data_IF_481879135909
#
_entry.id   IF_481879135909
#
_cell.length_a   1.000
_cell.length_b   1.000
_cell.length_c   1.000
_cell.angle_alpha   90.00
_cell.angle_beta   90.00
_cell.angle_gamma   90.00
#
_symmetry.space_group_name_H-M   'P 1'
#
loop_
_entity.id
_entity.type
_entity.pdbx_description
1 polymer ?
#
# COMPACT_ATOMS: atom_id res chain seq x y z
N UNK A 1 -32.76 70.59 15.01
CA UNK A 1 -31.37 70.14 14.13
C UNK A 1 -30.53 68.52 14.63
N UNK A 2 -31.29 67.69 15.70
CA UNK A 2 -30.68 66.77 16.69
C UNK A 2 -31.58 65.56 16.25
N UNK A 3 -32.45 65.38 15.61
CA UNK A 3 -33.02 63.87 15.35
C UNK A 3 -32.31 63.31 13.80
N UNK A 4 -31.56 64.32 12.83
CA UNK A 4 -31.26 63.31 12.11
C UNK A 4 -30.03 62.88 12.23
N UNK A 5 -29.28 63.28 13.24
CA UNK A 5 -28.35 62.60 13.96
C UNK A 5 -28.40 61.67 14.31
N UNK A 6 -28.95 61.55 15.05
CA UNK A 6 -29.33 59.98 15.66
C UNK A 6 -30.01 58.86 14.79
N UNK A 7 -30.55 59.37 13.96
CA UNK A 7 -31.53 58.06 12.77
C UNK A 7 -30.22 57.78 11.81
N UNK A 8 -29.44 58.51 11.20
CA UNK A 8 -28.13 58.42 10.53
C UNK A 8 -27.49 57.49 11.26
N UNK A 9 -27.36 57.40 12.65
CA UNK A 9 -25.90 56.47 13.43
C UNK A 9 -26.81 55.32 13.91
N UNK A 10 -27.77 55.18 13.99
CA UNK A 10 -28.64 53.76 13.60
C UNK A 10 -28.64 53.06 13.01
N UNK A 11 -28.82 53.64 11.64
CA UNK A 11 -28.42 53.51 10.01
C UNK A 11 -27.03 52.93 10.06
N UNK A 12 -25.83 53.70 10.47
CA UNK A 12 -24.25 53.23 10.46
C UNK A 12 -24.26 51.38 11.24
N UNK A 13 -25.01 51.89 12.56
CA UNK A 13 -25.01 50.73 13.27
C UNK A 13 -25.51 49.19 12.46
N UNK A 14 -26.18 49.33 12.35
CA UNK A 14 -27.62 48.32 11.86
C UNK A 14 -26.60 48.05 10.42
N UNK A 15 -26.27 48.63 9.47
CA UNK A 15 -25.03 48.61 8.62
C UNK A 15 -24.46 48.15 8.65
N UNK A 16 -23.34 48.73 9.58
CA UNK A 16 -21.96 47.52 10.06
C UNK A 16 -22.38 46.03 10.63
N UNK A 17 -23.74 46.04 11.73
CA UNK A 17 -24.15 44.72 12.01
C UNK A 17 -24.00 43.75 11.02
N UNK A 18 -24.97 44.35 10.39
CA UNK A 18 -25.21 43.05 8.76
C UNK A 18 -23.63 43.11 8.19
N UNK A 19 -22.71 44.47 8.26
CA UNK A 19 -21.51 43.55 7.34
C UNK A 19 -20.63 42.83 8.17
N UNK A 20 -20.61 43.07 9.04
CA UNK A 20 -19.62 41.99 10.38
C UNK A 20 -20.12 40.70 10.39
N UNK A 21 -21.52 40.37 10.08
CA UNK A 21 -22.13 39.15 10.29
C UNK A 21 -21.81 38.60 8.63
N UNK A 22 -22.49 39.40 7.81
CA UNK A 22 -21.68 38.84 6.11
C UNK A 22 -20.48 38.14 6.37
N UNK A 23 -19.23 39.39 6.92
CA UNK A 23 -18.09 38.70 7.15
C UNK A 23 -17.22 37.59 7.97
N UNK A 24 -18.11 37.57 9.31
CA UNK A 24 -18.09 36.32 9.75
C UNK A 24 -18.84 35.09 9.17
N UNK A 25 -20.00 35.37 8.59
CA UNK A 25 -20.20 33.94 7.72
C UNK A 25 -19.57 33.50 6.42
N UNK A 26 -18.89 34.45 5.75
CA UNK A 26 -17.83 34.50 4.60
C UNK A 26 -16.86 33.66 5.24
N UNK A 27 -16.14 33.61 6.47
CA UNK A 27 -15.26 33.66 6.91
C UNK A 27 -15.03 31.93 7.06
N UNK A 28 -16.34 31.81 7.71
CA UNK A 28 -17.20 30.29 8.02
C UNK A 28 -16.56 29.51 7.27
N UNK A 29 -17.21 29.85 5.96
CA UNK A 29 -16.91 28.67 4.89
C UNK A 29 -15.95 28.68 4.36
N UNK A 30 -15.28 29.77 3.89
CA UNK A 30 -13.99 29.54 3.59
C UNK A 30 -12.85 28.17 4.72
N UNK A 31 -13.36 28.83 5.76
CA UNK A 31 -12.84 27.22 7.19
C UNK A 31 -13.41 25.94 7.13
N UNK A 32 -14.74 26.15 6.50
CA UNK A 32 -15.34 24.38 6.21
C UNK A 32 -14.39 23.69 5.37
N UNK A 33 -14.32 24.83 4.09
CA UNK A 33 -13.66 24.14 2.72
C UNK A 33 -12.41 23.91 3.01
N UNK A 34 -11.63 24.95 3.71
CA UNK A 34 -10.36 24.46 4.35
C UNK A 34 -10.10 23.00 4.89
N UNK A 35 -11.22 22.78 6.25
CA UNK A 35 -11.10 21.61 7.13
C UNK A 35 -11.24 20.36 6.38
N UNK A 36 -12.21 20.53 4.96
CA UNK A 36 -12.68 19.26 3.95
C UNK A 36 -11.44 19.03 3.29
N UNK A 37 -10.59 19.91 2.85
CA UNK A 37 -9.33 19.74 2.26
C UNK A 37 -8.11 19.15 2.68
N UNK A 38 -8.35 19.40 3.33
CA UNK A 38 -7.26 18.62 5.17
C UNK A 38 -7.50 17.46 5.09
N UNK A 39 -8.49 17.06 6.03
CA UNK A 39 -8.83 15.85 5.62
C UNK A 39 -8.68 14.82 4.49
N UNK A 40 -9.58 15.52 3.30
CA UNK A 40 -9.24 14.38 2.13
C UNK A 40 -7.93 14.57 1.24
N UNK A 41 -6.93 15.22 2.01
CA UNK A 41 -5.72 15.13 2.02
C UNK A 41 -4.98 13.97 2.71
N UNK A 42 -5.18 14.42 4.25
CA UNK A 42 -4.80 13.13 5.27
C UNK A 42 -5.49 11.89 4.66
N UNK A 43 -6.94 11.51 4.09
CA UNK A 43 -6.55 10.09 3.58
C UNK A 43 -6.35 9.90 2.29
N UNK A 44 -6.15 10.81 1.40
CA UNK A 44 -4.91 10.01 0.22
C UNK A 44 -3.64 9.93 0.64
N UNK A 45 -3.21 10.85 1.43
CA UNK A 45 -1.68 10.07 2.12
C UNK A 45 -1.60 8.82 2.82
N UNK A 46 -2.64 8.50 3.62
CA UNK A 46 -2.78 6.99 4.13
C UNK A 46 -2.95 6.19 2.99
N UNK A 47 -3.84 6.34 2.22
CA UNK A 47 -4.14 5.48 0.96
C UNK A 47 -2.95 5.28 0.31
N UNK A 48 -1.89 5.90 0.10
CA UNK A 48 -0.51 6.17 -0.73
C UNK A 48 0.24 5.81 -0.38
N UNK A 49 0.53 5.65 1.24
CA UNK A 49 1.16 4.73 2.22
C UNK A 49 1.19 3.47 2.43
N UNK A 50 -0.46 3.28 2.44
CA UNK A 50 -0.91 1.54 2.87
C UNK A 50 -0.38 1.06 1.11
N UNK A 51 -0.37 1.33 0.18
CA UNK A 51 -0.50 0.67 -0.83
C UNK A 51 0.95 0.24 -1.13
N UNK A 52 1.57 1.50 -0.63
CA UNK A 52 3.57 1.54 -1.08
C UNK A 52 4.21 0.60 -0.32
N UNK A 53 3.32 0.58 1.14
CA UNK A 53 3.82 -0.46 2.03
C UNK A 53 3.70 -1.96 1.80
N UNK A 54 2.20 -1.99 1.05
CA UNK A 54 2.12 -3.56 0.52
C UNK A 54 2.60 -3.91 -0.45
N UNK A 55 3.26 -2.73 -1.27
CA UNK A 55 3.96 -2.88 -2.75
C UNK A 55 5.36 -3.68 -2.28
N UNK A 56 6.26 -3.17 -1.02
CA UNK A 56 7.47 -3.09 -0.65
C UNK A 56 7.28 -4.69 0.06
N UNK A 57 6.73 -5.18 0.91
CA UNK A 57 6.30 -5.66 1.16
C UNK A 57 5.80 -7.33 0.08
N UNK A 58 5.26 -7.02 -0.58
CA UNK A 58 5.18 -8.32 -2.10
C UNK A 58 6.56 -8.06 -2.45
N UNK A 59 7.42 -7.26 -2.80
CA UNK A 59 8.45 -7.10 -3.31
C UNK A 59 9.80 -8.19 -2.64
N UNK A 60 9.88 -7.85 -1.35
CA UNK A 60 10.55 -8.77 -0.51
C UNK A 60 10.27 -9.92 -0.34
N UNK A 61 8.80 -10.27 -0.17
CA UNK A 61 8.44 -11.79 -0.33
C UNK A 61 8.95 -12.61 -1.58
N UNK A 62 8.69 -11.85 -2.84
CA UNK A 62 9.17 -12.36 -4.15
C UNK A 62 10.71 -12.84 -4.09
N UNK A 63 11.72 -11.46 -3.26
CA UNK A 63 12.65 -11.75 -3.26
C UNK A 63 13.56 -13.05 -2.32
N UNK A 64 12.65 -13.33 -1.05
CA UNK A 64 12.57 -14.21 -0.63
C UNK A 64 12.12 -15.80 -1.28
N UNK A 65 11.24 -15.83 -1.94
CA UNK A 65 10.88 -16.96 -3.00
C UNK A 65 11.61 -17.21 -3.57
N UNK A 66 12.69 -16.56 -4.46
CA UNK A 66 13.58 -16.33 -5.39
C UNK A 66 14.99 -17.10 -5.25
N UNK A 67 15.10 -16.73 -3.53
CA UNK A 67 16.20 -17.14 -3.19
C UNK A 67 16.30 -18.84 -2.73
N UNK A 68 15.32 -18.83 -2.29
CA UNK A 68 14.72 -20.60 -1.92
C UNK A 68 14.80 -21.27 -3.10
N UNK A 69 14.23 -20.54 -4.35
CA UNK A 69 14.09 -21.57 -5.84
C UNK A 69 15.66 -21.82 -5.68
N UNK A 70 16.51 -20.71 -5.67
CA UNK A 70 17.61 -20.67 -6.31
C UNK A 70 18.42 -21.71 -5.46
N UNK A 71 18.06 -21.84 -3.89
CA UNK A 71 19.02 -22.84 -3.55
C UNK A 71 18.35 -24.17 -3.44
N UNK A 72 17.31 -24.58 -3.56
CA UNK A 72 16.44 -25.59 -3.81
C UNK A 72 17.27 -25.96 -5.42
N UNK A 73 17.36 -25.54 -6.46
CA UNK A 73 18.19 -25.38 -7.80
C UNK A 73 20.04 -26.17 -7.43
N UNK A 74 20.13 -25.62 -6.53
CA UNK A 74 21.65 -25.46 -6.30
C UNK A 74 21.54 -27.20 -5.33
N UNK A 75 21.10 -27.44 -4.83
CA UNK A 75 20.88 -28.88 -3.96
C UNK A 75 20.45 -29.48 -4.69
N UNK A 76 19.55 -29.53 -6.04
CA UNK A 76 18.92 -30.39 -6.78
C UNK A 76 20.25 -31.33 -7.85
N UNK A 77 20.86 -30.03 -8.18
CA UNK A 77 22.42 -30.85 -8.80
C UNK A 77 23.45 -31.11 -8.21
N UNK A 78 23.79 -31.20 -6.93
CA UNK A 78 24.82 -31.19 -5.99
C UNK A 78 24.07 -33.47 -5.37
N UNK A 79 22.58 -33.22 -5.47
CA UNK A 79 22.11 -34.21 -5.25
C UNK A 79 22.00 -35.55 -6.39
N UNK A 80 22.21 -34.69 -7.48
CA UNK A 80 22.15 -35.39 -8.87
C UNK A 80 23.54 -35.71 -9.05
N UNK A 81 24.63 -35.20 -8.44
CA UNK A 81 26.08 -35.81 -8.60
C UNK A 81 26.27 -37.39 -7.53
N UNK A 82 25.56 -37.55 -6.63
CA UNK A 82 25.41 -38.40 -5.84
C UNK A 82 24.96 -40.08 -7.02
N UNK A 83 25.59 -40.49 -6.76
CA UNK A 83 25.27 -42.68 -6.97
C UNK A 83 23.80 -42.68 -6.43
N UNK A 84 22.92 -43.34 -7.51
CA UNK A 84 21.12 -43.33 -7.01
C UNK A 84 20.74 -44.54 -6.35
N UNK A 85 21.58 -45.18 -5.38
CA UNK A 85 21.74 -46.51 -4.44
C UNK A 85 21.86 -45.21 -3.13
N UNK A 86 22.87 -44.52 -2.92
CA UNK A 86 23.32 -43.90 -1.85
C UNK A 86 22.02 -43.23 -1.11
N UNK A 87 22.13 -43.93 0.39
CA UNK A 87 21.01 -43.39 1.38
C UNK A 87 21.23 -42.33 1.55
N UNK A 88 20.05 -41.69 1.44
CA UNK A 88 19.78 -39.70 1.66
C UNK A 88 18.78 -40.03 3.64
N UNK A 89 19.19 -38.82 3.55
CA UNK A 89 18.31 -37.92 4.96
C UNK A 89 17.91 -37.21 5.33
N UNK A 90 16.20 -37.04 4.88
CA UNK A 90 15.61 -35.57 4.62
C UNK A 90 15.44 -35.32 6.19
N UNK A 91 15.18 -33.95 6.61
CA UNK A 91 15.01 -33.10 7.71
C UNK A 91 13.13 -33.55 7.62
N UNK A 92 12.89 -33.61 8.92
CA UNK A 92 11.49 -33.97 8.92
C UNK A 92 11.26 -32.67 10.74
N UNK A 93 11.14 -31.80 10.46
CA UNK A 93 11.13 -30.97 11.91
C UNK A 93 13.14 -31.51 12.72
N UNK A 94 12.81 -31.89 13.79
CA UNK A 94 14.15 -31.89 14.27
C UNK A 94 14.95 -33.49 14.13
N UNK A 95 14.00 -34.55 13.64
CA UNK A 95 14.64 -35.98 12.54
C UNK A 95 14.76 -35.78 10.98
N UNK A 96 15.75 -36.84 11.49
CA UNK A 96 16.30 -36.94 9.96
C UNK A 96 15.37 -38.72 9.70
N UNK A 97 15.09 -38.41 8.12
CA UNK A 97 14.24 -39.83 7.70
C UNK A 97 15.09 -40.21 6.83
N UNK A 98 15.40 -41.81 6.55
CA UNK A 98 15.56 -42.30 5.42
C UNK A 98 14.88 -42.59 4.33
N UNK A 99 15.60 -41.85 3.32
CA UNK A 99 14.79 -41.83 1.94
C UNK A 99 15.34 -41.93 0.55
N UNK A 100 14.45 -42.24 -0.27
CA UNK A 100 15.59 -42.86 -1.82
C UNK A 100 15.78 -41.57 -2.48
N UNK A 101 16.82 -41.33 -3.64
CA UNK A 101 17.05 -40.31 -4.43
C UNK A 101 16.11 -39.66 -4.71
N UNK A 102 15.25 -40.54 -5.49
CA UNK A 102 13.61 -40.42 -6.51
C UNK A 102 12.97 -39.36 -5.75
N UNK A 103 12.45 -40.09 -4.30
CA UNK A 103 11.56 -39.17 -3.17
C UNK A 103 12.42 -37.85 -3.08
N UNK A 104 13.52 -37.53 -2.67
CA UNK A 104 14.10 -36.64 -2.38
C UNK A 104 14.04 -35.32 -3.65
N UNK A 105 14.32 -35.70 -4.64
CA UNK A 105 14.47 -34.83 -6.14
C UNK A 105 12.98 -34.41 -6.35
N UNK A 106 12.13 -35.47 -6.21
CA UNK A 106 10.62 -34.90 -6.15
C UNK A 106 10.22 -33.88 -5.61
N UNK A 107 10.44 -34.00 -4.12
CA UNK A 107 9.94 -33.21 -3.21
C UNK A 107 10.84 -31.95 -3.45
N UNK A 108 12.05 -31.73 -3.83
CA UNK A 108 12.90 -30.27 -4.51
C UNK A 108 11.87 -29.52 -5.30
N UNK A 109 11.60 -30.40 -6.50
CA UNK A 109 10.98 -30.25 -7.54
C UNK A 109 9.62 -29.68 -7.29
N UNK A 110 8.99 -30.61 -6.27
CA UNK A 110 7.59 -30.20 -5.59
C UNK A 110 7.44 -28.73 -5.19
N UNK A 111 9.02 -28.71 -4.35
CA UNK A 111 9.15 -27.41 -3.49
C UNK A 111 9.09 -26.20 -4.45
N UNK A 112 10.03 -26.48 -6.10
CA UNK A 112 10.61 -25.04 -6.53
C UNK A 112 9.34 -25.00 -7.49
N UNK A 113 8.12 -25.63 -7.60
CA UNK A 113 6.46 -25.43 -8.35
C UNK A 113 5.78 -24.59 -7.24
N UNK A 114 5.81 -25.00 -6.02
CA UNK A 114 5.11 -24.34 -4.88
C UNK A 114 5.83 -22.47 -4.83
N UNK A 115 6.95 -22.32 -5.13
CA UNK A 115 7.63 -21.22 -5.05
C UNK A 115 7.19 -20.34 -6.42
N UNK A 116 7.40 -21.26 -7.04
CA UNK A 116 7.12 -20.62 -8.66
C UNK A 116 5.66 -19.94 -8.86
N UNK A 117 4.81 -20.71 -8.36
CA UNK A 117 3.21 -20.57 -8.32
C UNK A 117 3.02 -19.13 -7.07
N UNK A 118 3.83 -19.41 -6.33
CA UNK A 118 3.32 -18.28 -5.45
C UNK A 118 4.08 -17.00 -5.49
N UNK A 119 5.22 -16.72 -6.92
CA UNK A 119 5.89 -16.01 -7.37
C UNK A 119 4.53 -14.95 -8.26
N UNK A 120 4.12 -16.31 -8.95
CA UNK A 120 3.14 -15.26 -9.98
C UNK A 120 1.80 -14.99 -9.13
N UNK A 121 1.36 -15.65 -8.48
CA UNK A 121 0.29 -15.14 -7.19
C UNK A 121 0.60 -13.68 -7.06
N UNK A 122 1.85 -13.47 -6.20
CA UNK A 122 2.59 -12.45 -5.94
C UNK A 122 2.48 -11.20 -6.85
N UNK A 123 3.12 -11.73 -8.32
CA UNK A 123 3.36 -10.45 -8.89
C UNK A 123 1.96 -10.22 -9.72
N UNK A 124 0.72 -10.67 -9.58
CA UNK A 124 -0.51 -10.38 -10.18
C UNK A 124 -1.01 -9.53 -9.18
N UNK A 125 -0.81 -10.09 -7.69
CA UNK A 125 -1.15 -8.79 -6.58
C UNK A 125 -0.92 -8.17 -6.75
N UNK A 126 0.49 -7.62 -6.94
CA UNK A 126 1.50 -6.62 -7.50
C UNK A 126 1.06 -5.76 -8.71
N UNK A 127 0.86 -5.96 -9.54
CA UNK A 127 0.60 -5.62 -10.58
C UNK A 127 -1.05 -4.18 -10.59
N UNK A 128 -2.00 -5.44 -9.72
CA UNK A 128 -3.04 -4.67 -9.16
C UNK A 128 -2.80 -3.67 -7.89
N UNK A 129 -1.70 -3.90 -7.26
CA UNK A 129 -1.73 -2.59 -6.37
C UNK A 129 -0.46 -1.47 -7.16
N UNK A 130 -0.03 -1.91 -8.59
CA UNK A 130 0.76 -0.76 -8.93
C UNK A 130 -0.50 0.67 -9.97
N UNK A 131 -1.57 -0.66 -10.22
CA UNK A 131 -2.59 -0.10 -10.78
C UNK A 131 -3.61 0.91 -10.16
N UNK A 132 -3.78 0.47 -8.79
CA UNK A 132 -4.36 1.31 -7.71
C UNK A 132 -3.80 2.56 -7.37
N UNK A 133 -2.17 2.57 -6.89
CA UNK A 133 -1.42 3.22 -7.10
C UNK A 133 -1.28 4.40 -7.96
N UNK A 134 -1.29 4.41 -9.52
CA UNK A 134 -1.53 5.31 -10.04
C UNK A 134 -2.98 5.91 -10.36
N UNK A 135 -3.92 4.72 -9.71
CA UNK A 135 -5.52 5.69 -10.03
C UNK A 135 -5.33 6.65 -8.82
N UNK A 136 -4.52 6.86 -7.82
CA UNK A 136 -4.38 7.22 -6.22
C UNK A 136 -4.03 8.45 -6.90
N UNK A 137 -2.89 8.35 -7.41
CA UNK A 137 -2.01 9.43 -7.77
C UNK A 137 -2.74 10.39 -9.06
N UNK A 138 -3.66 9.66 -9.92
CA UNK A 138 -4.28 10.48 -10.50
C UNK A 138 -5.23 11.98 -10.19
N UNK A 139 -6.30 10.76 -8.89
CA UNK A 139 -7.43 11.45 -8.42
C UNK A 139 -6.52 12.12 -7.52
N UNK A 140 -5.78 12.03 -6.85
CA UNK A 140 -4.72 13.14 -6.00
C UNK A 140 -3.80 14.57 -7.58
N UNK A 141 -3.70 14.25 -8.06
CA UNK A 141 -3.57 15.47 -9.18
C UNK A 141 -4.80 16.48 -9.84
N UNK A 142 -5.92 15.53 -9.85
CA UNK A 142 -7.06 16.21 -10.27
C UNK A 142 -7.58 16.87 -9.16
N UNK A 143 -7.66 16.74 -7.83
CA UNK A 143 -8.25 17.11 -6.60
C UNK A 143 -7.07 18.31 -6.45
N UNK A 144 -5.87 18.56 -6.40
CA UNK A 144 -5.44 19.52 -5.74
C UNK A 144 -4.32 19.86 -7.15
N UNK A 145 -4.09 19.30 -8.51
CA UNK A 145 -3.71 20.58 -9.15
C UNK A 145 -5.01 21.95 -9.40
N UNK A 146 -5.14 22.99 -9.03
CA UNK A 146 -5.38 24.18 -9.50
C UNK A 146 -4.59 24.84 -9.97
#
# INVERSE_FOLDING_TARGET
>A
MTIYTDFNAIVIIILDHYSNKANIFLEMASNEQADETQRMLGQFQMKMIDIQTSLRKSTTQVEGLKRDIHRSKLTDKEINTIDENTPMFISVGRMFVLNKKSDVCEQIENKIKLCENDIKKQEGTKSYLEKQLRECELQFKEKFSV
#
